data_IF_962927085436
#
_entry.id   IF_962927085436
#
_cell.length_a   1.000
_cell.length_b   1.000
_cell.length_c   1.000
_cell.angle_alpha   90.00
_cell.angle_beta   90.00
_cell.angle_gamma   90.00
#
_symmetry.space_group_name_H-M   'P 1'
#
loop_
_entity.id
_entity.type
_entity.pdbx_description
1 polymer ?
#
# COMPACT_ATOMS: atom_id res chain seq x y z
N UNK A 1 -9.18 12.06 14.08
CA UNK A 1 -8.59 10.72 12.63
C UNK A 1 -10.17 9.76 12.87
N UNK A 2 -11.26 9.86 11.95
CA UNK A 2 -11.77 8.68 11.86
C UNK A 2 -11.35 7.50 11.03
N UNK A 3 -10.99 6.26 11.29
CA UNK A 3 -10.57 5.17 10.58
C UNK A 3 -11.36 4.41 9.41
N UNK A 4 -11.04 4.78 8.51
CA UNK A 4 -12.20 4.03 7.48
C UNK A 4 -12.25 2.96 6.76
N UNK A 5 -11.39 1.73 7.51
CA UNK A 5 -11.05 0.74 7.39
C UNK A 5 -10.79 -0.05 9.22
N UNK A 6 -11.66 -0.80 9.29
CA UNK A 6 -10.97 -1.87 10.86
C UNK A 6 -9.78 -2.90 10.99
N UNK A 7 -8.71 -2.19 10.41
CA UNK A 7 -6.90 -2.11 10.38
C UNK A 7 -6.45 -0.90 11.03
N UNK A 8 -5.03 -1.42 11.53
CA UNK A 8 -4.21 -0.58 11.66
C UNK A 8 -4.02 0.23 10.80
N UNK A 9 -4.08 1.94 11.45
CA UNK A 9 -3.74 3.28 10.70
C UNK A 9 -2.43 3.13 9.49
N UNK A 10 -1.61 1.99 10.09
CA UNK A 10 -0.37 2.08 9.62
C UNK A 10 -0.44 1.31 7.71
N UNK A 11 -1.47 0.87 7.40
CA UNK A 11 -2.11 -0.06 6.46
C UNK A 11 -2.58 0.92 5.41
N UNK A 12 -3.27 1.72 5.63
CA UNK A 12 -4.60 2.87 5.22
C UNK A 12 -3.63 3.47 3.86
N UNK A 13 -2.35 3.84 4.01
CA UNK A 13 -2.29 4.40 2.59
C UNK A 13 -2.08 2.95 1.39
N UNK A 14 -1.20 1.82 1.99
CA UNK A 14 -1.22 1.01 0.88
C UNK A 14 -2.78 0.22 0.51
N UNK A 15 -3.38 0.04 1.21
CA UNK A 15 -4.97 -0.29 1.10
C UNK A 15 -5.42 1.35 -0.13
N UNK A 16 -5.64 2.17 -0.18
CA UNK A 16 -5.62 3.23 -0.65
C UNK A 16 -5.04 3.38 -2.14
N UNK A 17 -3.86 3.55 -2.21
CA UNK A 17 -2.76 3.02 -3.28
C UNK A 17 -3.38 1.44 -4.07
N UNK A 18 -3.78 0.89 -3.16
CA UNK A 18 -4.45 -0.52 -4.27
C UNK A 18 -5.49 -0.57 -4.81
N UNK A 19 -6.56 0.35 -4.00
CA UNK A 19 -7.88 0.99 -4.47
C UNK A 19 -8.13 1.68 -5.82
N UNK A 20 -6.95 2.49 -5.87
CA UNK A 20 -7.10 4.01 -6.46
C UNK A 20 -6.70 3.34 -8.26
N UNK A 21 -5.45 2.38 -7.80
CA UNK A 21 -4.93 2.02 -9.13
C UNK A 21 -5.84 0.61 -9.50
N UNK A 22 -6.92 -0.26 -9.31
CA UNK A 22 -7.59 -1.22 -9.63
C UNK A 22 -8.54 -0.18 -10.27
N UNK A 23 -9.07 0.76 -9.25
CA UNK A 23 -10.23 1.63 -10.02
C UNK A 23 -10.30 2.43 -11.38
N UNK A 24 -8.65 2.80 -11.06
CA UNK A 24 -8.44 3.59 -12.49
C UNK A 24 -8.12 2.72 -13.45
N UNK A 25 -7.59 1.58 -13.32
CA UNK A 25 -7.50 0.78 -14.31
C UNK A 25 -7.72 -0.44 -14.45
N UNK A 26 -9.53 -0.55 -13.89
CA UNK A 26 -10.61 -1.69 -14.36
C UNK A 26 -9.73 -2.65 -13.76
N UNK A 27 -9.08 -2.91 -13.13
CA UNK A 27 -8.40 -4.21 -12.60
C UNK A 27 -9.00 -5.09 -11.64
N UNK A 28 -8.89 -6.59 -12.11
CA UNK A 28 -9.49 -7.51 -11.01
C UNK A 28 -8.61 -8.61 -10.15
N UNK A 29 -8.27 -8.46 -9.17
CA UNK A 29 -7.34 -9.71 -8.18
C UNK A 29 -6.77 -10.81 -9.20
N UNK A 30 -7.32 -11.01 -10.18
CA UNK A 30 -6.84 -12.39 -10.94
C UNK A 30 -5.98 -11.62 -12.26
N UNK A 31 -5.70 -10.08 -12.86
CA UNK A 31 -4.80 -9.75 -13.15
C UNK A 31 -3.62 -9.75 -12.73
N UNK A 32 -3.35 -9.30 -11.34
CA UNK A 32 -2.32 -9.39 -10.33
C UNK A 32 -1.13 -10.27 -10.58
N UNK A 33 -0.19 -10.04 -11.00
CA UNK A 33 1.32 -11.11 -10.71
C UNK A 33 1.83 -10.62 -9.39
N UNK A 34 2.17 -9.68 -9.01
CA UNK A 34 2.79 -9.04 -7.80
C UNK A 34 2.05 -7.80 -7.38
N UNK A 35 1.94 -7.14 -6.20
CA UNK A 35 1.93 -5.90 -5.66
C UNK A 35 3.22 -5.38 -4.35
N UNK A 36 3.86 -4.72 -5.33
CA UNK A 36 5.29 -3.94 -4.15
C UNK A 36 4.78 -2.86 -3.66
N UNK A 37 4.85 -3.18 -2.26
CA UNK A 37 4.33 -1.69 -1.17
C UNK A 37 5.65 -0.89 -0.63
N UNK A 38 6.07 0.12 -0.82
CA UNK A 38 7.10 0.78 0.11
C UNK A 38 6.69 1.63 0.96
N UNK A 39 7.03 1.56 2.16
CA UNK A 39 6.62 2.18 2.97
C UNK A 39 7.54 2.42 4.11
N UNK A 40 7.00 2.82 5.30
CA UNK A 40 8.07 3.20 6.62
C UNK A 40 8.65 1.90 7.64
N UNK A 41 9.72 1.87 7.66
CA UNK A 41 10.00 0.52 8.72
C UNK A 41 9.13 -0.04 10.01
N UNK A 42 8.06 0.85 10.81
CA UNK A 42 7.63 0.27 11.48
C UNK A 42 5.70 -0.25 10.72
N UNK A 43 5.79 -0.16 9.64
CA UNK A 43 4.62 -0.46 8.88
C UNK A 43 5.63 -1.80 8.26
N UNK A 44 6.29 -2.22 7.82
CA UNK A 44 7.32 -3.24 7.53
C UNK A 44 7.52 -4.49 8.25
N UNK A 45 7.56 -3.86 9.47
CA UNK A 45 7.39 -4.91 10.92
C UNK A 45 5.85 -5.21 11.56
N UNK A 46 4.94 -5.06 10.85
CA UNK A 46 3.54 -5.61 11.01
C UNK A 46 3.69 -6.88 10.52
N UNK A 47 2.19 -7.74 10.85
CA UNK A 47 2.40 -9.01 11.12
C UNK A 47 2.41 -9.62 9.14
N UNK A 48 3.36 -10.44 9.03
CA UNK A 48 3.25 -11.08 7.70
C UNK A 48 2.79 -12.13 7.55
N UNK A 49 1.99 -12.86 6.50
CA UNK A 49 1.45 -14.27 6.31
C UNK A 49 -0.07 -13.89 6.43
N UNK A 50 -0.17 -15.08 6.59
CA UNK A 50 -2.23 -15.95 6.62
C UNK A 50 -2.54 -14.85 8.46
N UNK A 51 -2.94 -14.39 8.66
CA UNK A 51 -3.60 -14.31 9.86
C UNK A 51 -4.56 -15.55 10.40
N UNK A 52 -4.60 -15.83 11.50
CA UNK A 52 -5.32 -17.09 12.55
C UNK A 52 -6.02 -16.15 13.50
N UNK A 53 -6.11 -14.94 13.77
CA UNK A 53 -6.83 -14.44 14.26
C UNK A 53 -7.03 -13.18 13.90
N UNK A 54 -8.41 -12.33 14.43
CA UNK A 54 -8.41 -10.48 14.07
C UNK A 54 -7.66 -9.95 14.81
N UNK A 55 -6.68 -10.12 15.49
CA UNK A 55 -5.61 -8.99 16.02
C UNK A 55 -4.65 -9.01 15.20
N UNK A 56 -4.63 -10.14 14.36
CA UNK A 56 -3.11 -10.45 13.59
C UNK A 56 -3.48 -10.04 12.35
N UNK A 57 -4.52 -10.11 11.72
CA UNK A 57 -5.28 -9.28 10.63
C UNK A 57 -5.80 -7.79 10.66
N UNK A 58 -5.77 -7.48 11.44
CA UNK A 58 -5.60 -6.25 11.81
C UNK A 58 -4.14 -5.42 11.62
N UNK A 59 -3.55 -5.91 11.94
CA UNK A 59 -2.10 -5.85 11.68
C UNK A 59 -1.31 -6.12 10.81
N UNK A 60 -2.18 -6.83 9.41
CA UNK A 60 -1.16 -7.24 8.64
C UNK A 60 -1.29 -5.90 7.22
N UNK A 61 -0.71 -5.42 7.13
CA UNK A 61 -0.48 -4.92 5.44
C UNK A 61 -1.22 -5.34 4.55
N UNK A 62 0.18 -6.82 4.31
CA UNK A 62 -0.48 -8.61 3.62
C UNK A 62 -2.06 -8.41 3.06
N UNK A 63 -2.31 -8.78 4.34
CA UNK A 63 -3.92 -9.57 4.22
C UNK A 63 -4.43 -8.25 3.80
N UNK A 64 -4.27 -7.01 4.44
CA UNK A 64 -5.76 -5.87 4.51
C UNK A 64 -5.54 -5.48 2.90
N UNK A 65 -4.12 -5.51 2.35
CA UNK A 65 -4.08 -5.08 0.74
C UNK A 65 -4.72 -6.23 0.02
N UNK A 66 -4.31 -7.46 0.51
CA UNK A 66 -4.92 -8.56 -0.39
C UNK A 66 -6.91 -8.50 -0.62
N UNK A 67 -7.18 -8.28 0.63
CA UNK A 67 -9.08 -8.38 0.64
C UNK A 67 -9.60 -6.81 0.41
N UNK A 68 -8.55 -5.95 0.38
CA UNK A 68 -9.16 -4.71 -0.68
C UNK A 68 -8.92 -5.02 -2.00
N UNK A 69 -7.76 -5.94 -2.63
CA UNK A 69 -7.61 -6.37 -3.85
C UNK A 69 -8.81 -7.08 -4.43
N UNK A 70 -9.33 -8.00 -3.46
CA UNK A 70 -10.46 -9.16 -3.88
C UNK A 70 -11.52 -8.83 -3.52
N UNK A 71 -11.91 -7.85 -2.89
CA UNK A 71 -13.47 -7.25 -2.06
C UNK A 71 -13.84 -5.90 -2.50
N UNK A 72 -13.25 -5.30 -2.64
CA UNK A 72 -12.86 -4.27 -2.93
C UNK A 72 -13.35 -2.79 -2.03
N UNK A 73 -13.25 -3.82 -0.82
CA UNK A 73 -13.58 -3.39 0.43
C UNK A 73 -12.98 -3.93 1.95
N UNK A 74 -12.71 -3.25 2.61
CA UNK A 74 -12.68 -4.16 4.18
C UNK A 74 -13.72 -3.69 5.28
N UNK A 75 -14.43 -4.78 5.29
CA UNK A 75 -15.25 -4.65 6.53
C UNK A 75 -15.02 -5.72 7.75
N UNK A 76 -15.51 -5.90 8.98
CA UNK A 76 -15.69 -6.75 9.90
C UNK A 76 -15.66 -8.27 9.66
N UNK A 77 -16.00 -8.60 8.73
CA UNK A 77 -16.53 -9.57 8.01
C UNK A 77 -15.00 -10.58 7.63
N UNK A 78 -14.84 -9.40 6.59
CA UNK A 78 -13.09 -9.88 6.19
C UNK A 78 -12.07 -10.20 7.55
N UNK A 79 -12.21 -9.76 8.59
CA UNK A 79 -10.48 -10.07 9.31
C UNK A 79 -11.05 -10.47 10.92
N UNK A 80 -12.35 -11.21 10.43
CA UNK A 80 -12.94 -12.09 11.49
C UNK A 80 -13.43 -13.50 10.83
N UNK A 81 -13.74 -14.29 11.78
CA UNK A 81 -14.38 -15.60 11.29
C UNK A 81 -13.91 -16.36 10.00
N UNK A 82 -14.83 -16.79 9.12
CA UNK A 82 -14.43 -16.94 7.85
C UNK A 82 -13.73 -16.46 6.92
N UNK A 83 -14.05 -14.65 7.33
CA UNK A 83 -12.95 -14.11 6.38
C UNK A 83 -12.08 -14.14 6.42
N UNK A 84 -11.16 -14.39 7.37
CA UNK A 84 -9.70 -14.79 7.65
C UNK A 84 -9.27 -16.44 6.69
N UNK A 85 -10.27 -17.02 6.37
CA UNK A 85 -9.99 -18.31 5.23
C UNK A 85 -10.11 -18.19 4.09
N UNK A 86 -10.67 -16.73 3.51
CA UNK A 86 -10.83 -16.86 2.12
C UNK A 86 -9.63 -17.18 1.92
N UNK A 87 -10.10 -18.15 0.40
CA UNK A 87 -8.86 -19.08 -0.49
C UNK A 87 -8.58 -17.74 -1.88
N UNK A 88 -9.31 -17.20 -1.58
CA UNK A 88 -8.98 -15.97 -2.89
C UNK A 88 -7.93 -14.81 -2.28
N UNK A 89 -8.38 -14.34 -0.70
CA UNK A 89 -7.51 -13.34 -0.52
C UNK A 89 -5.70 -14.17 0.09
N UNK A 90 -6.15 -15.21 0.69
CA UNK A 90 -4.61 -15.85 0.94
C UNK A 90 -4.02 -16.61 -0.23
N UNK A 91 -4.60 -17.14 -1.75
CA UNK A 91 -3.67 -17.16 -2.61
C UNK A 91 -3.13 -15.70 -3.18
N UNK A 92 -3.37 -14.51 -2.84
CA UNK A 92 -2.83 -13.52 -2.94
C UNK A 92 -1.86 -12.71 -1.87
N UNK A 93 -1.80 -13.06 -0.47
CA UNK A 93 -0.79 -13.04 -0.24
C UNK A 93 0.55 -13.46 -0.24
N UNK A 94 0.94 -13.74 -0.96
CA UNK A 94 2.20 -14.70 -1.54
C UNK A 94 2.74 -13.64 -2.33
N UNK A 95 2.08 -12.53 -3.37
CA UNK A 95 2.52 -12.14 -4.28
C UNK A 95 2.53 -10.47 -3.98
N UNK A 96 1.90 -10.27 -2.48
CA UNK A 96 2.61 -9.32 -1.97
C UNK A 96 3.35 -9.02 -1.14
N UNK A 97 4.71 -8.14 -1.72
CA UNK A 97 5.75 -7.53 -1.18
C UNK A 97 5.90 -6.23 -0.69
N UNK A 98 6.15 -6.23 0.75
CA UNK A 98 6.27 -4.70 1.31
C UNK A 98 7.55 -4.61 2.10
N UNK A 99 8.00 -3.17 1.61
CA UNK A 99 9.75 -3.18 1.34
C UNK A 99 9.59 -1.90 2.67
N UNK A 100 11.18 -1.67 3.26
CA UNK A 100 11.04 -0.15 3.80
C UNK A 100 11.61 0.46 2.62
N UNK A 101 11.04 1.72 3.08
CA UNK A 101 12.02 2.92 2.53
C UNK A 101 11.96 4.41 2.94
N UNK A 102 13.59 4.74 3.24
CA UNK A 102 14.16 5.93 3.85
C UNK A 102 12.89 7.40 3.21
N UNK A 103 12.68 7.32 2.37
CA UNK A 103 11.59 8.07 2.40
C UNK A 103 10.82 8.21 3.09
N UNK A 104 10.15 7.18 3.07
CA UNK A 104 8.70 7.18 4.27
C UNK A 104 9.16 6.95 5.29
N UNK A 105 10.63 6.42 6.17
CA UNK A 105 11.18 6.63 7.26
C UNK A 105 11.33 7.90 7.76
N UNK A 106 11.89 8.99 6.52
CA UNK A 106 12.09 10.59 6.84
C UNK A 106 10.75 11.26 7.51
N UNK A 107 9.63 10.79 6.85
CA UNK A 107 8.66 11.21 7.33
C UNK A 107 7.62 11.04 8.17
N UNK A 108 8.10 9.67 8.76
CA UNK A 108 7.32 9.26 10.07
C UNK A 108 7.82 9.86 11.58
N UNK A 109 6.81 9.91 12.16
CA UNK A 109 5.54 9.36 12.40
C UNK A 109 4.50 10.88 12.22
N UNK A 110 5.04 11.90 11.99
CA UNK A 110 3.96 12.99 11.07
C UNK A 110 3.52 12.17 10.28
N UNK A 111 3.91 11.91 8.59
CA UNK A 111 3.11 11.01 7.45
C UNK A 111 3.06 9.70 7.79
N UNK A 112 2.19 9.08 7.14
CA UNK A 112 2.19 7.54 7.28
C UNK A 112 2.13 7.02 6.16
N UNK A 113 2.36 7.30 5.07
CA UNK A 113 2.30 7.41 3.67
C UNK A 113 2.89 5.98 3.20
N UNK A 114 2.88 5.62 2.14
CA UNK A 114 3.37 4.54 0.92
C UNK A 114 3.27 5.08 -0.37
N UNK A 115 4.06 3.81 -1.40
CA UNK A 115 3.82 3.87 -2.81
C UNK A 115 3.56 2.40 -3.03
N UNK A 116 2.38 2.06 -3.92
CA UNK A 116 1.89 1.00 -4.35
C UNK A 116 2.28 1.01 -5.55
N UNK A 117 3.08 -0.45 -6.45
CA UNK A 117 3.27 -0.69 -7.59
C UNK A 117 2.49 -2.19 -8.16
N UNK A 118 1.83 -1.91 -8.95
CA UNK A 118 0.78 -3.45 -9.26
C UNK A 118 1.68 -3.83 -10.67
N UNK A 119 2.15 -4.71 -10.49
CA UNK A 119 2.25 -5.53 -11.67
C UNK A 119 1.51 -6.69 -12.25
N UNK A 120 1.16 -6.86 -13.43
CA UNK A 120 -0.26 -7.67 -13.64
C UNK A 120 0.68 -8.92 -14.11
N UNK A 121 -0.03 -9.82 -14.22
CA UNK A 121 0.33 -11.24 -15.25
C UNK A 121 0.97 -11.19 -16.76
N UNK A 122 0.97 -10.35 -17.16
CA UNK A 122 0.79 -9.78 -18.90
C UNK A 122 2.51 -8.96 -18.53
N UNK A 123 2.81 -8.86 -17.84
CA UNK A 123 4.05 -7.66 -17.20
C UNK A 123 3.80 -5.73 -17.72
N UNK A 124 2.38 -5.77 -17.60
CA UNK A 124 2.35 -4.24 -17.55
C UNK A 124 2.33 -4.37 -15.95
N UNK A 125 2.85 -2.35 -15.78
CA UNK A 125 3.11 -2.24 -14.50
C UNK A 125 2.35 -0.66 -13.96
N UNK A 126 1.60 -0.57 -13.19
CA UNK A 126 0.85 0.33 -12.62
C UNK A 126 1.39 1.07 -11.18
N UNK A 127 1.74 2.36 -11.16
CA UNK A 127 2.42 2.93 -9.99
C UNK A 127 0.96 3.76 -9.67
N UNK A 128 1.12 4.02 -8.11
CA UNK A 128 0.53 4.64 -7.44
C UNK A 128 1.14 6.60 -6.97
N UNK A 129 2.67 6.60 -7.39
CA UNK A 129 3.07 7.23 -6.72
C UNK A 129 2.71 7.54 -5.04
N UNK A 130 3.25 8.68 -4.58
CA UNK A 130 3.05 8.95 -2.92
C UNK A 130 1.29 8.83 -2.62
N UNK A 131 0.99 7.74 -1.70
CA UNK A 131 -0.16 7.66 -1.41
C UNK A 131 -0.10 8.00 0.29
N UNK A 132 -1.20 9.38 0.61
CA UNK A 132 -1.84 9.63 1.94
C UNK A 132 -2.77 8.88 2.36
N UNK A 133 -3.11 7.91 3.58
CA UNK A 133 -3.84 7.91 3.94
C UNK A 133 -5.70 8.85 4.11
N UNK A 134 -6.36 7.97 3.51
CA UNK A 134 -7.95 9.11 3.57
C UNK A 134 -7.71 8.82 5.31
N UNK A 135 -8.72 9.85 5.89
CA UNK A 135 -9.50 9.80 7.10
C UNK A 135 -8.26 10.51 7.72
N UNK A 136 -7.26 11.13 7.19
CA UNK A 136 -6.26 12.36 8.42
C UNK A 136 -7.54 14.02 8.01
N UNK A 137 -7.27 14.59 8.60
CA UNK A 137 -7.26 16.04 8.27
C UNK A 137 -6.50 16.41 7.29
N UNK A 138 -7.01 16.64 5.82
CA UNK A 138 -6.33 17.19 4.92
C UNK A 138 -6.07 18.43 5.57
N UNK A 139 -4.98 18.86 6.12
CA UNK A 139 -4.31 20.48 6.25
C UNK A 139 -4.89 21.01 5.05
N UNK A 140 -6.25 21.99 4.95
CA UNK A 140 -6.64 22.71 3.97
C UNK A 140 -5.80 23.20 2.25
N UNK A 141 -5.47 22.78 1.42
CA UNK A 141 -4.50 23.21 0.31
C UNK A 141 -5.69 23.66 -0.25
N UNK A 142 -6.64 23.76 0.15
CA UNK A 142 -7.91 24.99 -0.45
C UNK A 142 -7.26 26.25 -0.02
N UNK A 143 -6.48 26.79 -0.10
CA UNK A 143 -6.50 28.47 0.18
C UNK A 143 -5.43 28.74 -1.09
N UNK A 144 -6.02 28.87 -2.86
CA UNK A 144 -5.10 29.53 -3.51
C UNK A 144 -5.34 28.44 -5.29
N UNK A 145 -6.58 28.39 -5.33
CA UNK A 145 -6.65 27.64 -6.70
C UNK A 145 -7.55 28.00 -7.60
N UNK A 146 -7.49 29.30 -8.37
CA UNK A 146 -8.91 30.00 -9.03
C UNK A 146 -9.25 28.98 -10.17
N UNK A 147 -10.41 28.52 -10.81
CA UNK A 147 -10.85 28.02 -12.02
C UNK A 147 -9.93 29.03 -12.76
N UNK A 148 -8.52 27.54 -13.62
CA UNK A 148 -8.46 28.64 -15.18
C UNK A 148 -8.41 27.47 -16.28
N UNK A 149 -9.24 27.78 -16.73
CA UNK A 149 -10.08 27.29 -17.81
C UNK A 149 -9.15 26.19 -18.79
N UNK A 150 -9.62 25.24 -19.56
CA UNK A 150 -9.13 24.39 -21.03
C UNK A 150 -8.67 25.18 -22.09
N UNK A 151 -7.25 25.21 -22.39
CA UNK A 151 -6.60 25.54 -23.39
C UNK A 151 -5.72 24.33 -24.03
N UNK A 152 -6.50 23.84 -24.81
CA UNK A 152 -5.63 22.79 -25.59
C UNK A 152 -4.41 23.37 -26.16
N UNK A 153 -3.14 22.58 -26.35
CA UNK A 153 -2.03 22.60 -26.81
C UNK A 153 -1.30 21.05 -27.12
N UNK A 154 -1.27 20.87 -28.63
CA UNK A 154 -0.21 20.01 -28.94
C UNK A 154 0.89 20.56 -29.17
N UNK A 155 1.70 19.57 -28.32
CA UNK A 155 3.14 20.10 -28.53
C UNK A 155 3.93 18.95 -28.63
N UNK A 156 4.68 18.53 -29.99
CA UNK A 156 5.33 16.94 -30.02
C UNK A 156 7.06 17.91 -28.98
N UNK A 157 7.37 17.19 -27.85
CA UNK A 157 8.82 17.14 -28.14
C UNK A 157 9.10 15.61 -27.99
N UNK A 158 10.59 15.15 -29.15
CA UNK A 158 11.08 13.78 -29.15
C UNK A 158 11.86 13.79 -27.61
N UNK A 159 12.71 12.55 -28.02
CA UNK A 159 13.33 11.95 -26.73
C UNK A 159 14.73 12.30 -26.54
N UNK A 160 15.30 12.06 -25.63
CA UNK A 160 16.60 11.89 -25.28
C UNK A 160 16.62 10.86 -24.19
N UNK A 161 17.58 9.79 -25.12
CA UNK A 161 18.07 8.91 -24.10
C UNK A 161 19.50 9.34 -23.71
N UNK A 162 20.29 9.26 -22.74
CA UNK A 162 21.52 8.69 -21.56
C UNK A 162 20.94 8.24 -20.70
N UNK A 163 21.47 7.34 -20.10
CA UNK A 163 22.25 6.29 -19.82
C UNK A 163 22.98 6.22 -18.21
N UNK A 164 22.35 5.06 -17.76
CA UNK A 164 23.60 4.89 -16.96
C UNK A 164 23.21 4.64 -15.62
N UNK A 165 22.72 4.45 -14.13
CA UNK A 165 23.11 3.65 -13.10
C UNK A 165 22.76 2.39 -13.06
N UNK A 166 23.69 1.08 -12.95
CA UNK A 166 24.23 0.30 -12.31
C UNK A 166 23.36 -0.32 -11.22
N UNK A 167 22.80 -1.53 -11.00
CA UNK A 167 22.00 -1.68 -10.15
C UNK A 167 23.07 -2.66 -9.61
N UNK A 168 22.64 -1.54 -7.75
CA UNK A 168 23.69 -2.49 -6.83
C UNK A 168 22.68 -3.04 -6.21
N UNK A 169 23.26 -4.42 -6.11
CA UNK A 169 22.40 -5.32 -5.74
C UNK A 169 23.10 -4.87 -3.63
N UNK A 170 22.26 -4.47 -3.13
CA UNK A 170 21.86 -4.97 -1.30
C UNK A 170 20.74 -5.64 -1.36
N UNK A 171 20.64 -6.91 -1.13
CA UNK A 171 19.71 -7.97 -0.24
C UNK A 171 20.09 -7.01 1.25
N UNK A 172 19.29 -6.21 2.00
CA UNK A 172 19.63 -6.39 3.16
C UNK A 172 18.17 -7.17 3.85
N UNK A 173 18.98 -8.47 3.65
CA UNK A 173 17.77 -9.32 4.88
C UNK A 173 18.01 -8.98 6.39
N UNK A 174 17.04 -7.74 6.79
CA UNK A 174 16.65 -7.19 7.92
C UNK A 174 15.20 -8.22 8.29
N UNK A 175 16.13 -9.12 8.73
CA UNK A 175 15.30 -10.44 9.91
C UNK A 175 14.36 -9.08 10.60
N UNK A 176 13.10 -8.28 10.99
CA UNK A 176 12.40 -8.36 12.24
C UNK A 176 12.03 -9.36 12.60
N UNK A 177 12.94 -9.78 13.75
CA UNK A 177 12.78 -10.65 14.82
C UNK A 177 11.89 -10.64 15.19
N UNK A 178 10.48 -11.42 15.01
CA UNK A 178 9.19 -11.84 15.06
C UNK A 178 9.25 -12.28 16.69
N UNK A 179 9.99 -11.87 17.95
CA UNK A 179 9.61 -12.14 19.27
C UNK A 179 10.01 -10.76 20.06
N UNK A 180 9.06 -10.73 20.99
CA UNK A 180 8.44 -9.45 21.76
C UNK A 180 8.31 -8.34 21.81
N UNK A 181 7.81 -7.62 20.13
CA UNK A 181 8.00 -6.55 20.08
C UNK A 181 6.34 -5.82 20.40
N UNK A 182 5.42 -6.84 20.46
CA UNK A 182 3.75 -6.63 20.69
C UNK A 182 3.63 -6.25 22.48
N UNK A 183 4.58 -6.20 23.51
CA UNK A 183 4.29 -5.67 24.53
C UNK A 183 4.60 -4.36 24.61
N UNK A 184 5.17 -3.60 23.57
CA UNK A 184 5.90 -2.11 23.96
C UNK A 184 5.12 -0.95 22.92
N UNK A 185 4.20 -1.69 21.81
CA UNK A 185 3.60 -0.87 21.61
C UNK A 185 2.23 0.17 22.16
N UNK A 186 2.91 1.28 22.41
CA UNK A 186 2.04 2.30 23.15
C UNK A 186 0.70 2.61 21.98
N UNK A 187 -0.35 2.29 22.32
CA UNK A 187 -1.78 2.42 21.55
C UNK A 187 -1.66 3.53 20.34
N UNK A 188 -1.96 3.24 18.77
CA UNK A 188 -2.06 3.71 17.97
C UNK A 188 -3.42 4.81 18.19
#
# INVERSE_FOLDING_TARGET
YVKPYPICRWAHAPIDGVRELMMANKLTHDDIGEIRINTFHEGVCLFQGVPETTATAQYSVSFAVAVQAVHGRIGLEHVSGAGLRDPQVIGLIDRIKVAESETHNATFPQGRDADVQITLRDGRVFDSGLVHARGGRRRDERAGGRLGGCRGGRGRHEARLEAGVQAGEVAAEHHCAQGDKFARMKWC
#
